data_IF_260075277140
#
_entry.id   IF_260075277140
#
_cell.length_a   1.000
_cell.length_b   1.000
_cell.length_c   1.000
_cell.angle_alpha   90.00
_cell.angle_beta   90.00
_cell.angle_gamma   90.00
#
_symmetry.space_group_name_H-M   'P 1'
#
loop_
_entity.id
_entity.type
_entity.pdbx_description
1 polymer ?
#
# COMPACT_ATOMS: atom_id res chain seq x y z
N UNK A 1 -11.36 -2.60 -22.94
CA UNK A 1 -10.73 -3.39 -22.16
C UNK A 1 -11.47 -3.29 -20.94
N UNK A 2 -11.91 -4.43 -20.64
CA UNK A 2 -12.72 -3.92 -19.02
C UNK A 2 -11.70 -4.43 -17.87
N UNK A 3 -11.85 -3.85 -17.58
CA UNK A 3 -10.75 -3.87 -15.94
C UNK A 3 -11.53 -5.81 -15.41
N UNK A 4 -9.86 -6.59 -15.18
CA UNK A 4 -9.86 -8.10 -14.62
C UNK A 4 -10.69 -8.27 -13.85
N UNK A 5 -11.40 -7.38 -13.07
CA UNK A 5 -12.25 -7.79 -12.03
C UNK A 5 -12.72 -9.44 -12.31
N UNK A 6 -12.49 -10.09 -11.14
CA UNK A 6 -12.87 -11.58 -10.95
C UNK A 6 -13.86 -11.77 -11.06
N UNK A 7 -14.76 -11.70 -12.53
CA UNK A 7 -15.99 -12.42 -12.79
C UNK A 7 -16.48 -14.11 -11.69
N UNK A 8 -14.70 -14.78 -11.69
CA UNK A 8 -14.74 -16.23 -11.08
C UNK A 8 -14.81 -15.75 -9.27
N UNK A 9 -14.30 -15.17 -9.04
CA UNK A 9 -14.67 -14.50 -7.10
C UNK A 9 -15.78 -14.30 -6.95
N UNK A 10 -16.52 -13.27 -7.84
CA UNK A 10 -18.11 -12.84 -7.58
C UNK A 10 -18.88 -14.41 -7.73
N UNK A 11 -18.49 -15.28 -8.42
CA UNK A 11 -19.81 -15.87 -8.83
C UNK A 11 -19.17 -17.58 -7.74
N UNK A 12 -18.44 -17.65 -7.04
CA UNK A 12 -18.23 -18.38 -6.04
C UNK A 12 -18.89 -17.35 -4.53
N UNK A 13 -18.45 -16.09 -4.48
CA UNK A 13 -19.46 -15.48 -3.48
C UNK A 13 -21.07 -15.05 -3.74
N UNK A 14 -21.39 -15.48 -5.19
CA UNK A 14 -23.05 -15.46 -5.46
C UNK A 14 -23.44 -17.05 -5.00
N UNK A 15 -22.65 -17.96 -5.09
CA UNK A 15 -22.95 -19.35 -5.10
C UNK A 15 -23.26 -19.30 -2.95
N UNK A 16 -22.09 -19.43 -2.07
CA UNK A 16 -22.46 -19.41 -1.33
C UNK A 16 -23.21 -18.19 -0.43
N UNK A 17 -23.61 -17.14 -0.93
CA UNK A 17 -25.09 -16.80 -0.50
C UNK A 17 -26.08 -17.14 -1.20
N UNK A 18 -26.19 -17.24 -2.15
CA UNK A 18 -27.56 -18.50 -2.51
C UNK A 18 -27.70 -19.76 -1.69
N UNK A 19 -26.89 -20.33 -1.38
CA UNK A 19 -27.32 -21.74 -0.47
C UNK A 19 -27.25 -21.56 1.10
N UNK A 20 -26.83 -20.44 1.88
CA UNK A 20 -27.03 -19.89 3.02
C UNK A 20 -27.96 -18.94 3.45
N UNK A 21 -28.78 -18.00 2.44
CA UNK A 21 -29.67 -17.29 2.77
C UNK A 21 -30.87 -17.66 2.10
N UNK A 22 -31.79 -18.19 3.08
CA UNK A 22 -33.35 -18.54 1.79
C UNK A 22 -33.92 -16.99 2.40
N UNK A 23 -33.96 -16.35 1.05
CA UNK A 23 -34.48 -15.08 0.87
C UNK A 23 -33.97 -13.69 0.68
N UNK A 24 -32.42 -13.85 0.36
CA UNK A 24 -31.73 -13.01 -0.11
C UNK A 24 -30.79 -13.12 -0.86
N UNK A 25 -31.25 -12.15 -1.77
CA UNK A 25 -30.26 -11.79 -3.36
C UNK A 25 -29.05 -11.43 -2.86
N UNK A 26 -27.75 -12.42 -3.31
CA UNK A 26 -26.90 -11.94 -2.97
C UNK A 26 -25.88 -10.65 -3.75
N UNK A 27 -25.86 -9.30 -3.31
CA UNK A 27 -24.87 -8.34 -3.92
C UNK A 27 -23.78 -8.14 -3.67
N UNK A 28 -22.64 -8.33 -4.04
CA UNK A 28 -21.02 -8.03 -3.74
C UNK A 28 -20.61 -6.58 -4.25
N UNK A 29 -20.86 -5.31 -3.71
CA UNK A 29 -19.93 -4.44 -3.68
C UNK A 29 -21.02 -3.14 -3.19
N UNK A 30 -19.81 -2.40 -2.33
CA UNK A 30 -19.66 -0.99 -1.84
C UNK A 30 -18.55 -0.87 -1.45
N UNK A 31 -17.70 -1.54 -1.00
CA UNK A 31 -16.18 -1.30 -0.20
C UNK A 31 -15.21 -1.67 -0.93
N UNK A 32 -14.31 -0.49 -1.24
CA UNK A 32 -13.20 -0.44 -2.23
C UNK A 32 -12.06 -1.33 -1.38
N UNK A 33 -12.64 -2.82 -1.59
CA UNK A 33 -11.22 -3.48 -1.72
C UNK A 33 -10.66 -4.24 -3.08
N UNK A 34 -9.53 -4.33 -3.41
CA UNK A 34 -9.03 -5.41 -4.60
C UNK A 34 -9.04 -6.77 -4.04
N UNK A 35 -9.58 -7.65 -4.96
CA UNK A 35 -9.48 -8.75 -5.08
C UNK A 35 -8.51 -9.47 -6.13
N UNK A 36 -7.22 -9.91 -6.11
CA UNK A 36 -6.68 -10.08 -7.06
C UNK A 36 -6.27 -12.17 -6.85
N UNK A 37 -6.98 -12.59 -7.95
CA UNK A 37 -6.66 -14.24 -8.37
C UNK A 37 -5.03 -14.09 -8.53
N UNK A 38 -4.33 -15.17 -8.21
CA UNK A 38 -2.87 -15.69 -8.67
C UNK A 38 -2.30 -14.63 -9.93
N UNK A 39 -3.49 -14.85 -11.09
CA UNK A 39 -3.41 -15.03 -12.06
C UNK A 39 -3.41 -13.61 -12.32
N UNK A 40 -3.57 -12.41 -11.91
CA UNK A 40 -4.38 -11.13 -12.08
C UNK A 40 -3.98 -10.20 -11.39
N UNK A 41 -2.57 -10.59 -10.46
CA UNK A 41 -2.17 -9.60 -9.61
C UNK A 41 -1.36 -8.48 -10.68
N UNK A 42 -1.72 -7.03 -10.02
CA UNK A 42 -1.04 -6.27 -11.24
C UNK A 42 0.33 -6.28 -11.25
N UNK A 43 0.71 -6.14 -12.36
CA UNK A 43 2.00 -5.70 -12.57
C UNK A 43 2.64 -4.26 -12.05
N UNK A 44 3.17 -4.34 -11.08
CA UNK A 44 3.85 -3.19 -10.48
C UNK A 44 5.37 -3.08 -10.72
N UNK A 45 6.26 -4.04 -11.95
CA UNK A 45 6.96 -3.49 -11.99
C UNK A 45 7.83 -4.82 -11.52
N UNK A 46 9.59 -4.42 -11.98
CA UNK A 46 10.40 -5.26 -11.13
C UNK A 46 10.65 -4.94 -9.55
N UNK A 47 10.53 -5.68 -8.52
CA UNK A 47 10.62 -5.31 -7.53
C UNK A 47 12.14 -5.59 -6.91
N UNK A 48 12.76 -4.23 -6.79
CA UNK A 48 14.01 -4.59 -5.92
C UNK A 48 14.40 -5.06 -4.88
N UNK A 49 15.03 -5.79 -4.52
CA UNK A 49 15.79 -6.36 -2.96
C UNK A 49 16.49 -5.57 -2.72
N UNK A 50 16.84 -4.89 -1.74
CA UNK A 50 17.82 -4.16 -1.63
C UNK A 50 18.31 -4.51 -0.06
N UNK A 51 17.83 -5.30 0.74
CA UNK A 51 18.07 -5.80 1.94
C UNK A 51 17.51 -7.09 2.59
N UNK A 52 17.49 -8.03 1.41
CA UNK A 52 16.81 -9.45 2.07
C UNK A 52 14.95 -9.32 2.60
N UNK A 53 14.42 -8.53 2.28
CA UNK A 53 13.06 -8.22 2.69
C UNK A 53 11.98 -8.86 1.49
N UNK A 54 12.47 -9.52 0.34
CA UNK A 54 11.58 -10.19 -0.73
C UNK A 54 11.75 -11.52 -0.02
N UNK A 55 12.75 -12.45 0.58
CA UNK A 55 13.12 -13.61 1.13
C UNK A 55 12.59 -13.79 2.43
N UNK A 56 12.55 -12.31 3.35
CA UNK A 56 12.05 -12.53 4.70
C UNK A 56 10.18 -12.55 4.70
N UNK A 57 9.67 -12.07 3.96
CA UNK A 57 8.25 -11.42 3.84
C UNK A 57 7.82 -13.15 2.98
N UNK A 58 8.45 -13.57 2.26
CA UNK A 58 8.37 -14.64 1.14
C UNK A 58 7.82 -15.60 2.63
N UNK A 59 9.21 -16.07 3.05
CA UNK A 59 8.60 -17.07 4.53
C UNK A 59 7.75 -16.49 5.67
N UNK A 60 7.10 -15.55 5.79
CA UNK A 60 6.32 -15.14 6.58
C UNK A 60 4.79 -15.66 5.68
N UNK A 61 4.82 -14.92 4.39
CA UNK A 61 3.75 -15.42 3.60
C UNK A 61 3.40 -16.75 3.26
N UNK A 62 4.05 -17.86 3.28
CA UNK A 62 4.39 -19.31 2.86
C UNK A 62 3.59 -20.01 4.27
N UNK A 63 4.51 -19.65 5.28
CA UNK A 63 4.00 -19.66 6.94
C UNK A 63 2.24 -19.13 7.33
N UNK A 64 2.51 -18.41 6.73
CA UNK A 64 1.09 -17.77 7.64
C UNK A 64 0.85 -18.19 9.00
N UNK A 65 1.76 -18.38 9.66
CA UNK A 65 1.20 -18.63 10.99
C UNK A 65 1.15 -17.38 12.29
N UNK A 66 1.52 -16.58 11.76
CA UNK A 66 1.99 -14.79 12.35
C UNK A 66 1.47 -13.74 11.42
N UNK A 67 0.41 -12.58 11.87
CA UNK A 67 0.69 -11.52 11.07
C UNK A 67 1.70 -10.62 11.21
N UNK A 68 2.12 -9.80 9.96
CA UNK A 68 3.16 -9.33 9.82
C UNK A 68 2.98 -8.13 9.63
N UNK A 69 3.90 -6.80 10.19
CA UNK A 69 3.65 -5.56 10.60
C UNK A 69 4.90 -4.87 9.24
N UNK A 70 4.71 -4.14 8.40
CA UNK A 70 5.60 -3.46 7.98
C UNK A 70 5.30 -2.10 8.26
N UNK A 71 7.06 -1.45 9.14
CA UNK A 71 6.65 -0.36 9.57
C UNK A 71 7.62 0.91 8.61
N UNK A 72 7.21 1.91 8.13
CA UNK A 72 8.16 2.67 7.22
C UNK A 72 7.82 3.95 6.24
N UNK A 73 8.30 5.08 5.94
CA UNK A 73 8.31 6.09 5.59
C UNK A 73 7.16 5.53 3.76
N UNK A 74 6.54 6.42 3.74
CA UNK A 74 5.38 6.49 2.29
C UNK A 74 6.48 6.08 1.08
N UNK A 75 5.89 5.73 0.02
CA UNK A 75 6.71 5.86 -1.30
C UNK A 75 7.71 4.42 -1.34
N UNK A 76 8.43 4.04 -0.43
CA UNK A 76 9.28 3.33 -0.21
C UNK A 76 8.93 1.63 -0.65
N UNK A 77 8.14 1.34 -1.45
CA UNK A 77 7.86 -0.08 -1.82
C UNK A 77 7.17 -1.20 -1.02
N UNK A 78 6.44 -0.12 -0.26
CA UNK A 78 6.29 -2.03 1.20
C UNK A 78 4.50 -2.39 -0.08
N UNK A 79 3.73 -1.65 -0.37
CA UNK A 79 2.61 -2.13 -1.27
C UNK A 79 3.15 -2.95 -2.48
N UNK A 80 4.30 -2.75 -3.47
CA UNK A 80 4.91 -3.55 -4.39
C UNK A 80 5.54 -4.75 -4.09
N UNK A 81 6.41 -5.00 -2.46
CA UNK A 81 6.52 -5.83 -2.31
C UNK A 81 5.76 -7.25 -2.18
N UNK A 82 4.50 -6.31 -1.34
CA UNK A 82 3.10 -7.84 -1.74
C UNK A 82 2.79 -7.71 -2.70
N UNK A 83 2.74 -7.29 -3.90
CA UNK A 83 2.23 -7.86 -4.69
C UNK A 83 2.96 -8.57 -5.47
N UNK A 84 4.31 -7.92 -5.25
CA UNK A 84 5.32 -8.86 -6.26
C UNK A 84 5.48 -10.23 -5.72
N UNK A 85 5.43 -10.47 -4.56
CA UNK A 85 5.54 -11.99 -3.75
C UNK A 85 4.45 -12.64 -4.25
N UNK A 86 3.16 -12.43 -3.78
CA UNK A 86 2.01 -12.55 -4.40
C UNK A 86 1.67 -13.17 -5.53
N UNK A 87 2.46 -12.02 -6.49
CA UNK A 87 1.93 -12.65 -8.10
C UNK A 87 3.54 -13.65 -8.60
N UNK A 88 4.56 -13.68 -7.68
CA UNK A 88 5.72 -14.86 -7.76
C UNK A 88 5.70 -16.00 -7.81
N UNK A 89 4.79 -16.06 -6.74
CA UNK A 89 4.19 -17.31 -5.91
C UNK A 89 2.80 -18.04 -6.34
N UNK A 90 1.87 -16.87 -6.94
CA UNK A 90 0.65 -17.64 -7.43
C UNK A 90 -0.08 -17.34 -6.43
N UNK A 91 -0.17 -16.59 -5.67
CA UNK A 91 -0.82 -16.77 -4.19
C UNK A 91 -1.55 -15.60 -4.25
N UNK A 92 -3.53 -15.58 -3.89
CA UNK A 92 -4.03 -14.63 -4.08
C UNK A 92 -4.14 -13.61 -2.85
N UNK A 93 -4.31 -12.67 -3.40
CA UNK A 93 -4.41 -11.30 -2.59
C UNK A 93 -5.79 -10.55 -2.51
N UNK A 94 -6.14 -10.26 -1.06
CA UNK A 94 -6.99 -9.86 -1.27
C UNK A 94 -6.66 -8.03 -0.27
N UNK A 95 -6.64 -7.27 -0.82
CA UNK A 95 -6.23 -6.10 -0.60
C UNK A 95 -7.23 -4.85 -0.50
N UNK A 96 -6.81 -4.13 0.99
CA UNK A 96 -7.81 -2.87 1.38
C UNK A 96 -6.71 -2.08 2.02
N UNK A 97 -7.20 -0.89 1.74
CA UNK A 97 -6.02 0.59 2.28
C UNK A 97 -7.38 1.22 3.18
N UNK A 98 -7.22 1.57 4.68
CA UNK A 98 -7.28 2.12 5.77
C UNK A 98 -7.17 3.89 4.97
N UNK A 99 -8.29 4.30 5.63
CA UNK A 99 -8.37 5.67 5.31
C UNK A 99 -9.17 6.65 6.63
N UNK A 100 -9.11 8.03 6.78
CA UNK A 100 -9.98 8.33 7.29
C UNK A 100 -11.30 7.89 7.66
N UNK A 101 -12.22 7.41 8.35
CA UNK A 101 -13.58 7.11 8.04
C UNK A 101 -13.89 5.43 7.69
N UNK A 102 -12.20 4.68 8.14
CA UNK A 102 -12.81 3.51 7.83
C UNK A 102 -13.17 2.76 9.48
N UNK A 103 -14.22 1.85 9.12
CA UNK A 103 -15.31 1.46 10.01
C UNK A 103 -15.15 0.18 10.14
N UNK A 104 -16.49 0.16 10.82
CA UNK A 104 -16.38 -1.40 11.72
C UNK A 104 -16.81 -2.36 10.12
N UNK A 105 -18.15 -1.62 9.62
CA UNK A 105 -18.68 -2.16 8.73
C UNK A 105 -18.04 -2.41 7.05
N UNK A 106 -16.86 -1.70 7.08
CA UNK A 106 -15.75 -2.17 6.10
C UNK A 106 -15.03 -3.48 6.15
N UNK A 107 -14.61 -3.36 7.34
CA UNK A 107 -13.78 -4.64 7.79
C UNK A 107 -14.62 -5.86 8.30
N UNK A 108 -15.83 -6.02 8.48
CA UNK A 108 -16.73 -7.00 8.83
C UNK A 108 -18.01 -7.33 7.52
N UNK A 109 -18.30 -5.74 7.16
CA UNK A 109 -19.92 -6.22 6.19
C UNK A 109 -21.07 -5.43 7.46
N UNK A 110 -21.88 -5.40 6.39
CA UNK A 110 -23.00 -4.46 6.91
C UNK A 110 -24.68 -4.87 6.72
N UNK A 111 -25.84 -5.49 7.16
CA UNK A 111 -27.03 -5.31 6.59
C UNK A 111 -27.19 -4.28 5.54
N UNK A 112 -27.86 -4.71 4.48
CA UNK A 112 -28.50 -3.72 3.56
C UNK A 112 -29.83 -4.17 3.24
N UNK A 113 -30.35 -3.30 2.94
CA UNK A 113 -31.90 -3.41 2.64
C UNK A 113 -31.97 -2.98 0.94
N UNK A 114 -32.85 -3.55 0.09
CA UNK A 114 -32.89 -3.28 -1.16
C UNK A 114 -34.36 -3.48 -1.19
N UNK A 115 -34.92 -3.03 -2.92
CA UNK A 115 -36.17 -3.37 -3.42
C UNK A 115 -36.20 -4.72 -3.58
N UNK A 116 -35.88 -6.13 -3.40
CA UNK A 116 -35.64 -7.25 -3.65
C UNK A 116 -35.56 -8.14 -2.14
N UNK A 117 -35.18 -7.17 -0.82
CA UNK A 117 -35.47 -7.26 0.71
C UNK A 117 -34.26 -7.10 1.31
N UNK A 118 -33.66 -7.50 2.20
CA UNK A 118 -32.37 -7.39 3.36
C UNK A 118 -31.73 -8.60 2.96
N UNK A 119 -30.19 -8.38 2.81
CA UNK A 119 -28.60 -8.96 2.45
C UNK A 119 -27.44 -8.66 3.06
N UNK A 120 -26.75 -9.44 3.28
CA UNK A 120 -25.46 -9.35 4.19
C UNK A 120 -24.52 -9.06 3.28
N UNK A 121 -23.74 -7.50 3.10
CA UNK A 121 -22.56 -7.24 2.34
C UNK A 121 -21.56 -7.46 3.41
N UNK A 122 -20.79 -8.18 2.54
CA UNK A 122 -19.50 -8.56 3.49
C UNK A 122 -18.79 -7.67 3.50
N UNK A 123 -17.49 -7.68 4.47
CA UNK A 123 -16.77 -6.35 4.78
C UNK A 123 -15.33 -7.44 3.88
N UNK A 124 -14.31 -7.04 4.46
CA UNK A 124 -13.19 -7.55 3.93
C UNK A 124 -12.22 -8.79 4.87
N UNK A 125 -12.79 -8.72 5.61
CA UNK A 125 -12.43 -9.79 6.65
C UNK A 125 -12.85 -11.09 6.45
N UNK A 126 -14.06 -11.57 6.20
CA UNK A 126 -14.82 -12.57 5.87
C UNK A 126 -15.12 -13.25 4.42
N UNK A 127 -14.20 -11.91 3.21
CA UNK A 127 -14.09 -12.39 2.13
C UNK A 127 -12.83 -12.61 1.98
N UNK A 128 -11.49 -12.46 2.76
CA UNK A 128 -10.02 -13.21 3.05
C UNK A 128 -10.15 -13.78 3.54
N UNK A 129 -11.09 -14.91 4.18
CA UNK A 129 -11.29 -16.28 4.60
C UNK A 129 -11.94 -16.50 3.53
N UNK A 130 -13.00 -16.36 2.61
CA UNK A 130 -13.62 -16.87 1.34
C UNK A 130 -12.59 -17.20 0.46
N UNK A 131 -11.65 -16.47 -0.05
CA UNK A 131 -10.50 -16.25 -0.65
C UNK A 131 -9.91 -17.32 -0.57
N UNK A 132 -9.46 -17.62 0.67
CA UNK A 132 -8.02 -18.53 1.13
C UNK A 132 -8.50 -19.57 0.97
N UNK A 133 -9.87 -20.28 1.70
CA UNK A 133 -10.81 -21.27 1.12
C UNK A 133 -10.52 -21.82 -0.24
N UNK A 134 -11.11 -20.78 -0.88
CA UNK A 134 -10.60 -21.00 -2.49
C UNK A 134 -9.86 -21.27 -3.19
N UNK A 135 -8.80 -20.52 -3.09
CA UNK A 135 -7.37 -20.63 -3.36
C UNK A 135 -6.37 -21.41 -3.12
N UNK A 136 -6.77 -22.03 -1.85
CA UNK A 136 -5.83 -22.68 -0.32
C UNK A 136 -5.07 -21.91 -0.28
N UNK A 137 -4.41 -20.88 -0.79
CA UNK A 137 -3.60 -19.62 -0.21
C UNK A 137 -3.79 -17.96 -0.32
N UNK A 138 -4.05 -17.73 0.14
CA UNK A 138 -4.05 -15.94 -0.07
C UNK A 138 -3.47 -15.25 1.58
N UNK A 139 -3.25 -14.12 0.85
CA UNK A 139 -2.70 -13.01 1.50
C UNK A 139 -3.71 -12.11 1.68
N UNK A 140 -4.27 -11.72 2.76
CA UNK A 140 -5.16 -10.46 3.65
C UNK A 140 -4.08 -8.91 3.61
N UNK A 141 -3.81 -8.21 2.94
CA UNK A 141 -2.95 -6.83 2.81
C UNK A 141 -3.79 -5.96 3.46
N UNK A 142 -3.44 -5.23 4.78
CA UNK A 142 -3.99 -4.23 4.89
C UNK A 142 -3.28 -3.12 5.00
N UNK A 143 -3.23 -1.94 4.16
CA UNK A 143 -2.76 -0.83 4.06
C UNK A 143 -2.78 0.20 5.01
N UNK A 144 -1.62 0.64 5.68
CA UNK A 144 -2.21 2.19 6.32
C UNK A 144 -2.90 1.73 7.29
N UNK A 145 -2.97 0.44 7.87
CA UNK A 145 -3.22 0.18 8.92
C UNK A 145 -3.65 1.09 10.52
N UNK A 146 -2.60 2.29 10.79
CA UNK A 146 -2.17 3.48 11.58
C UNK A 146 -3.50 4.28 11.37
N UNK A 147 -3.98 4.06 9.70
CA UNK A 147 -4.76 5.66 9.85
C UNK A 147 -6.37 4.89 10.15
N UNK A 148 -6.76 3.86 11.44
CA UNK A 148 -7.73 3.50 11.67
C UNK A 148 -7.83 3.97 13.46
N UNK A 149 -9.23 3.88 13.63
CA UNK A 149 -9.53 4.75 14.80
C UNK A 149 -9.16 3.13 16.06
N UNK A 150 -9.22 3.86 17.15
CA UNK A 150 -8.71 2.77 18.11
C UNK A 150 -9.52 1.93 18.27
N UNK A 151 -11.49 2.14 18.27
CA UNK A 151 -12.46 1.28 18.32
C UNK A 151 -12.41 0.83 16.63
N UNK A 152 -11.74 0.74 16.10
CA UNK A 152 -12.08 -0.31 14.80
C UNK A 152 -10.88 -1.17 14.71
N UNK A 153 -9.56 -0.68 15.05
CA UNK A 153 -8.49 -1.79 15.84
C UNK A 153 -8.79 -2.75 16.67
N UNK A 154 -9.55 -2.78 17.44
CA UNK A 154 -10.16 -3.73 18.21
C UNK A 154 -11.01 -4.80 17.77
N UNK A 155 -11.43 -4.63 16.14
CA UNK A 155 -12.00 -5.71 15.80
C UNK A 155 -11.27 -6.71 14.43
N UNK A 156 -9.77 -6.11 14.87
CA UNK A 156 -8.99 -6.89 13.76
C UNK A 156 -8.08 -8.21 15.03
N UNK A 157 -8.31 -7.97 16.57
CA UNK A 157 -7.61 -8.69 17.03
C UNK A 157 -7.70 -10.17 16.99
N UNK A 158 -9.28 -10.36 16.44
CA UNK A 158 -9.73 -12.27 16.33
C UNK A 158 -9.47 -12.65 15.17
N UNK A 159 -9.05 -12.01 14.12
CA UNK A 159 -8.75 -12.32 13.22
C UNK A 159 -7.24 -12.61 13.37
N UNK A 160 -6.48 -11.57 13.95
CA UNK A 160 -5.23 -12.01 14.18
C UNK A 160 -4.59 -12.65 15.03
N UNK A 161 -5.77 -13.52 15.93
CA UNK A 161 -5.00 -14.15 16.94
C UNK A 161 -4.62 -15.54 16.44
N UNK A 162 -4.60 -16.61 17.23
CA UNK A 162 -4.31 -18.06 17.18
C UNK A 162 -5.69 -18.91 16.54
N UNK A 163 -6.78 -18.60 16.31
CA UNK A 163 -8.21 -18.47 16.35
C UNK A 163 -8.42 -18.43 14.72
N UNK A 164 -7.72 -17.92 14.13
CA UNK A 164 -7.88 -16.79 12.80
C UNK A 164 -9.30 -17.07 12.31
N UNK A 165 -10.21 -16.37 12.70
CA UNK A 165 -11.47 -16.54 12.81
C UNK A 165 -12.17 -15.39 12.54
N UNK A 166 -13.18 -15.01 11.85
CA UNK A 166 -14.20 -13.66 11.65
C UNK A 166 -15.57 -14.21 11.83
N UNK A 167 -16.62 -12.84 12.74
CA UNK A 167 -17.97 -13.60 12.92
C UNK A 167 -18.26 -12.13 12.43
N UNK A 168 -19.25 -12.26 11.71
CA UNK A 168 -19.91 -11.32 10.51
C UNK A 168 -21.24 -12.04 9.91
N UNK A 169 -21.91 -10.77 10.19
CA UNK A 169 -23.78 -11.67 10.01
C UNK A 169 -24.37 -12.37 10.51
N UNK A 170 -23.90 -12.90 11.92
CA UNK A 170 -24.56 -14.04 12.35
C UNK A 170 -23.83 -15.10 11.72
N UNK A 171 -22.89 -15.31 10.92
CA UNK A 171 -21.82 -16.44 10.37
C UNK A 171 -20.32 -16.08 11.32
N UNK A 172 -19.63 -17.42 11.49
CA UNK A 172 -18.16 -17.64 11.48
C UNK A 172 -17.56 -18.17 10.30
N UNK A 173 -16.77 -17.45 10.15
CA UNK A 173 -15.75 -17.60 9.17
C UNK A 173 -14.52 -18.43 9.55
N UNK A 174 -13.86 -18.89 8.85
CA UNK A 174 -12.59 -19.88 9.57
C UNK A 174 -11.88 -20.52 8.10
N UNK A 175 -10.92 -20.55 8.08
CA UNK A 175 -9.89 -21.26 7.76
C UNK A 175 -10.23 -23.08 7.58
N UNK A 176 -10.26 -23.45 5.95
CA UNK A 176 -10.60 -24.96 6.05
C UNK A 176 -9.32 -25.80 6.16
N UNK A 177 -9.82 -26.87 6.48
CA UNK A 177 -8.17 -27.76 6.49
C UNK A 177 -7.06 -27.70 5.26
N UNK A 178 -5.87 -27.11 5.57
CA UNK A 178 -4.99 -27.41 4.60
C UNK A 178 -4.95 -25.45 3.66
N UNK A 179 -5.55 -24.59 4.34
CA UNK A 179 -5.89 -23.56 3.85
C UNK A 179 -4.99 -22.43 4.41
N UNK A 180 -4.38 -21.63 3.27
CA UNK A 180 -3.74 -20.36 4.57
C UNK A 180 -4.03 -19.29 4.50
N UNK A 181 -4.05 -18.32 5.44
CA UNK A 181 -4.33 -16.79 5.18
C UNK A 181 -3.39 -16.11 5.96
N UNK A 182 -2.35 -15.77 5.08
CA UNK A 182 -1.14 -15.13 5.96
C UNK A 182 -1.64 -13.23 5.45
N UNK A 183 -1.50 -12.94 6.68
CA UNK A 183 -2.13 -11.07 7.32
C UNK A 183 -1.06 -10.16 7.21
N UNK A 184 -0.69 -9.43 6.30
CA UNK A 184 0.23 -8.51 6.15
C UNK A 184 -0.68 -7.36 6.48
N UNK A 185 0.17 -6.29 7.02
CA UNK A 185 -0.54 -4.92 7.18
C UNK A 185 0.92 -4.17 7.28
N UNK A 186 0.73 -2.99 6.78
CA UNK A 186 1.73 -1.60 6.75
C UNK A 186 1.10 -0.47 7.60
N UNK A 187 2.30 0.06 8.26
CA UNK A 187 1.67 1.70 8.69
C UNK A 187 3.01 2.76 8.10
N UNK A 188 2.61 3.43 8.54
CA UNK A 188 3.67 5.09 8.08
C UNK A 188 4.35 5.32 9.68
N UNK A 189 5.34 6.08 10.02
CA UNK A 189 5.45 6.62 11.31
C UNK A 189 4.62 7.77 11.75
N UNK A 190 4.49 7.35 12.95
CA UNK A 190 3.32 8.39 13.63
C UNK A 190 3.43 9.93 13.28
N UNK A 191 4.42 10.31 13.26
CA UNK A 191 4.56 11.56 12.63
C UNK A 191 4.29 12.10 11.43
N UNK A 192 3.85 11.44 10.72
CA UNK A 192 2.80 11.59 9.48
C UNK A 192 1.09 11.65 9.69
N UNK A 193 0.62 13.15 9.22
CA UNK A 193 -0.98 12.74 9.46
C UNK A 193 -1.67 12.21 9.26
N UNK A 194 -2.78 12.15 9.96
CA UNK A 194 -3.56 11.10 9.92
C UNK A 194 -3.18 9.26 10.24
N UNK A 195 -2.39 9.10 10.97
CA UNK A 195 -1.71 7.90 11.90
C UNK A 195 -1.79 8.10 12.85
N UNK A 196 -2.43 7.17 13.35
CA UNK A 196 -3.17 7.13 14.85
C UNK A 196 -2.01 6.00 14.73
N UNK A 197 -1.57 6.15 16.76
CA UNK A 197 -1.11 5.00 17.10
C UNK A 197 -1.85 3.51 17.36
N UNK A 198 -1.03 2.10 16.94
CA UNK A 198 -1.43 1.17 17.34
C UNK A 198 -2.00 0.85 18.54
N UNK A 199 -2.87 0.68 19.36
CA UNK A 199 -3.09 0.18 20.33
C UNK A 199 -2.11 -0.88 20.71
N UNK A 200 -1.95 -1.32 21.97
CA UNK A 200 -0.87 -2.27 22.82
C UNK A 200 -1.71 -3.71 22.46
N UNK A 201 -2.63 -4.26 22.39
CA UNK A 201 -3.35 -5.28 21.85
C UNK A 201 -2.93 -5.39 20.92
N UNK A 202 -3.53 -4.60 19.67
CA UNK A 202 -3.41 -4.99 18.49
C UNK A 202 -1.89 -4.95 17.88
N UNK A 203 -0.46 -4.18 18.98
CA UNK A 203 0.52 -4.35 18.37
C UNK A 203 1.31 -5.86 18.76
N UNK A 204 1.09 -6.15 19.73
CA UNK A 204 1.25 -7.41 20.67
C UNK A 204 1.04 -8.37 19.79
N UNK A 205 0.29 -8.80 18.70
CA UNK A 205 -0.12 -10.03 17.74
C UNK A 205 0.72 -9.72 16.67
N UNK A 206 1.24 -9.32 16.28
CA UNK A 206 2.21 -8.49 14.88
C UNK A 206 3.63 -9.21 15.14
N UNK A 207 4.10 -9.80 14.30
CA UNK A 207 6.26 -9.71 14.11
C UNK A 207 6.11 -8.76 12.99
N UNK A 208 7.32 -7.95 13.00
CA UNK A 208 7.45 -7.10 12.11
C UNK A 208 8.82 -6.62 11.72
N UNK A 209 8.58 -5.84 10.95
CA UNK A 209 9.64 -5.24 10.50
C UNK A 209 10.29 -3.55 10.20
N UNK A 210 10.92 -2.59 10.67
CA UNK A 210 10.63 -1.30 10.24
C UNK A 210 11.68 -0.91 9.39
N UNK A 211 11.70 -1.01 8.42
CA UNK A 211 12.19 -0.27 6.82
C UNK A 211 12.28 1.36 6.95
N UNK A 212 13.97 1.43 6.80
CA UNK A 212 14.62 2.75 6.19
C UNK A 212 14.56 3.38 5.38
N UNK A 213 14.40 4.72 5.00
CA UNK A 213 14.35 5.59 3.82
C UNK A 213 15.86 4.54 3.05
N UNK A 214 15.49 4.50 1.70
CA UNK A 214 16.51 4.24 1.09
C UNK A 214 17.87 5.12 1.02
N UNK A 215 19.45 4.90 1.02
CA UNK A 215 20.27 5.76 1.00
C UNK A 215 20.68 5.75 -0.74
N UNK A 216 21.10 7.05 -0.95
CA UNK A 216 21.44 7.84 -2.64
C UNK A 216 21.97 6.36 -3.06
N UNK A 217 22.60 5.83 -2.58
CA UNK A 217 23.37 4.23 -3.90
C UNK A 217 22.13 3.21 -3.86
N UNK A 218 21.10 3.21 -3.03
CA UNK A 218 20.41 2.48 -3.45
C UNK A 218 18.84 3.20 -3.89
N UNK A 219 18.83 4.02 -4.21
CA UNK A 219 18.08 5.18 -5.26
C UNK A 219 18.40 4.61 -6.62
N UNK A 220 19.34 4.81 -6.40
CA UNK A 220 20.17 4.37 -7.98
C UNK A 220 20.12 3.15 -8.52
N UNK A 221 19.59 2.07 -7.33
CA UNK A 221 19.48 0.81 -8.15
C UNK A 221 18.28 0.57 -8.32
N UNK A 222 17.18 1.31 -7.88
CA UNK A 222 15.89 1.56 -7.62
C UNK A 222 15.18 2.46 -8.52
N UNK A 223 15.76 3.60 -9.23
CA UNK A 223 15.29 4.04 -10.41
C UNK A 223 15.66 4.06 -11.82
N UNK A 224 14.95 3.77 -12.73
CA UNK A 224 15.68 3.99 -13.95
C UNK A 224 16.03 5.24 -14.22
N UNK A 225 17.40 5.43 -14.03
CA UNK A 225 17.70 6.35 -15.31
C UNK A 225 18.51 6.83 -16.34
N UNK A 226 17.63 5.65 -17.33
CA UNK A 226 18.15 5.56 -18.87
C UNK A 226 17.59 6.85 -19.50
N UNK A 227 18.88 7.38 -20.40
CA UNK A 227 19.13 8.58 -20.72
C UNK A 227 18.52 10.08 -20.07
N UNK A 228 18.77 9.62 -18.80
CA UNK A 228 18.63 10.72 -17.67
C UNK A 228 20.51 11.05 -17.43
N UNK A 229 20.52 12.42 -17.85
CA UNK A 229 22.15 13.26 -17.83
C UNK A 229 22.66 13.17 -16.20
N UNK A 230 23.65 12.28 -16.18
CA UNK A 230 24.39 11.50 -14.54
C UNK A 230 24.80 13.20 -14.06
N UNK A 231 25.89 14.26 -15.07
CA UNK A 231 26.44 15.07 -13.98
C UNK A 231 25.41 16.30 -13.60
N UNK A 232 24.29 16.58 -14.84
CA UNK A 232 23.21 17.59 -14.09
C UNK A 232 22.22 17.45 -13.58
N UNK A 233 21.79 15.91 -13.75
CA UNK A 233 20.44 15.91 -13.24
C UNK A 233 20.63 14.55 -12.03
N UNK A 234 20.88 13.64 -12.74
CA UNK A 234 20.92 12.70 -11.47
C UNK A 234 21.72 12.78 -10.16
N UNK A 235 23.28 12.90 -11.04
CA UNK A 235 23.63 13.40 -9.22
C UNK A 235 23.25 14.35 -8.59
N UNK A 236 22.83 15.83 -9.31
CA UNK A 236 22.23 16.52 -7.92
C UNK A 236 21.36 16.15 -7.65
N UNK A 237 20.23 14.98 -8.49
CA UNK A 237 18.92 15.00 -7.46
C UNK A 237 19.22 13.61 -6.44
N UNK A 238 19.88 13.13 -6.27
CA UNK A 238 20.80 12.30 -5.27
C UNK A 238 21.19 13.10 -4.30
N UNK A 239 22.00 13.71 -4.72
CA UNK A 239 22.67 15.18 -3.66
C UNK A 239 21.36 16.01 -2.74
N UNK A 240 20.41 16.26 -3.56
CA UNK A 240 19.00 17.01 -2.98
C UNK A 240 18.61 16.15 -1.95
N UNK A 241 18.24 15.14 -2.08
CA UNK A 241 17.65 13.50 -0.95
C UNK A 241 18.13 13.60 0.13
N UNK A 242 19.79 13.95 -0.13
CA UNK A 242 20.72 13.63 0.94
C UNK A 242 20.08 14.68 1.74
N UNK A 243 20.58 15.82 1.14
CA UNK A 243 20.39 17.13 2.17
C UNK A 243 18.68 17.29 2.65
N UNK A 244 18.01 16.86 1.83
CA UNK A 244 16.57 16.80 2.26
C UNK A 244 16.35 15.88 4.02
N UNK A 245 16.84 14.65 3.26
CA UNK A 245 16.59 13.42 4.94
C UNK A 245 17.42 14.60 5.82
N UNK A 246 18.94 15.42 5.80
CA UNK A 246 19.41 15.68 6.63
C UNK A 246 18.40 17.06 7.84
N UNK A 247 17.76 18.09 6.28
CA UNK A 247 16.91 19.21 6.85
C UNK A 247 15.85 18.41 7.42
N UNK A 248 15.38 17.09 7.23
CA UNK A 248 13.85 16.24 8.00
C UNK A 248 14.96 15.77 9.28
N UNK A 249 16.05 15.30 9.90
CA UNK A 249 16.10 15.42 11.00
C UNK A 249 16.62 16.58 11.89
N UNK A 250 16.80 17.78 10.98
CA UNK A 250 16.46 19.06 12.43
C UNK A 250 14.94 19.43 12.33
N UNK A 251 14.12 18.93 11.81
CA UNK A 251 12.80 19.35 11.70
C UNK A 251 12.52 20.71 10.90
N UNK A 252 13.57 20.93 10.03
CA UNK A 252 13.45 22.29 8.93
C UNK A 252 11.83 22.17 7.42
N UNK A 253 12.22 20.73 7.48
CA UNK A 253 10.87 19.87 6.57
C UNK A 253 10.13 18.74 7.34
N UNK A 254 9.20 19.24 6.90
CA UNK A 254 8.01 17.31 6.86
C UNK A 254 7.95 16.62 6.25
N UNK A 255 8.36 16.80 4.64
CA UNK A 255 8.20 15.97 3.58
C UNK A 255 9.33 15.47 3.20
N UNK A 256 9.30 14.02 2.95
CA UNK A 256 10.87 13.48 2.35
C UNK A 256 10.62 13.06 0.75
N UNK A 257 11.47 13.28 -0.02
CA UNK A 257 11.88 12.72 -1.32
C UNK A 257 12.06 11.19 -0.73
N UNK A 258 10.76 10.51 -2.01
CA UNK A 258 10.78 8.61 -1.99
C UNK A 258 11.34 8.65 -3.14
N UNK A 259 11.50 6.85 -3.40
CA UNK A 259 11.95 6.16 -4.44
C UNK A 259 10.82 7.08 -5.67
N UNK A 260 9.42 6.57 -4.75
CA UNK A 260 8.12 7.12 -5.82
C UNK A 260 8.29 8.55 -6.56
N UNK A 261 9.15 9.34 -5.62
CA UNK A 261 9.14 10.93 -6.07
C UNK A 261 10.08 11.26 -7.24
N UNK A 262 11.12 10.05 -7.10
CA UNK A 262 12.21 10.11 -8.07
C UNK A 262 12.10 9.42 -9.11
N UNK A 263 11.06 8.46 -9.03
CA UNK A 263 10.49 7.91 -10.29
C UNK A 263 9.90 8.81 -11.21
N UNK A 264 9.05 9.11 -10.22
CA UNK A 264 7.75 10.41 -10.65
C UNK A 264 8.49 11.71 -11.56
N UNK A 265 9.66 12.40 -11.18
CA UNK A 265 10.35 13.14 -11.44
C UNK A 265 11.17 13.04 -12.85
N UNK A 266 12.06 11.59 -13.03
CA UNK A 266 12.38 10.91 -14.16
C UNK A 266 11.01 10.62 -15.20
N UNK A 267 9.91 10.38 -14.97
CA UNK A 267 9.26 10.23 -15.63
C UNK A 267 8.38 11.70 -16.30
N UNK A 268 8.78 12.98 -15.60
CA UNK A 268 8.44 13.79 -16.36
C UNK A 268 9.08 14.42 -16.85
N UNK A 269 10.64 14.36 -16.30
CA UNK A 269 11.71 14.97 -17.15
C UNK A 269 11.72 14.48 -18.76
N UNK A 270 11.27 13.17 -18.66
CA UNK A 270 11.28 12.58 -20.15
C UNK A 270 9.97 13.17 -21.22
N UNK A 271 8.89 13.09 -20.52
CA UNK A 271 7.85 13.65 -21.06
C UNK A 271 7.61 14.70 -21.40
N UNK A 272 8.74 15.73 -20.66
CA UNK A 272 8.83 16.91 -21.25
C UNK A 272 10.19 16.97 -22.36
N UNK A 273 10.79 16.19 -22.44
CA UNK A 273 11.59 15.91 -23.15
C UNK A 273 11.40 15.90 -24.72
N UNK A 274 10.38 15.19 -24.32
CA UNK A 274 9.57 14.78 -25.91
C UNK A 274 8.67 15.22 -26.23
N UNK A 275 7.87 16.24 -25.64
CA UNK A 275 6.99 17.15 -25.85
C UNK A 275 7.42 18.57 -26.76
N UNK A 276 6.42 19.34 -27.09
CA UNK A 276 6.40 20.23 -27.71
C UNK A 276 7.17 21.51 -26.88
N UNK A 277 7.07 21.51 -25.70
CA UNK A 277 7.78 22.40 -24.41
C UNK A 277 9.38 22.82 -24.91
N UNK A 278 8.73 24.62 -24.38
CA UNK A 278 9.89 25.54 -24.95
C UNK A 278 10.24 25.82 -23.85
N UNK A 279 10.28 25.79 -22.64
CA UNK A 279 10.58 26.44 -21.24
C UNK A 279 12.03 25.36 -20.80
N UNK A 280 12.34 25.41 -19.73
CA UNK A 280 13.92 24.68 -19.16
C UNK A 280 13.03 23.54 -18.29
N UNK A 281 13.60 22.27 -19.19
CA UNK A 281 12.71 20.86 -18.62
C UNK A 281 12.96 20.79 -17.37
N UNK A 282 14.14 20.87 -16.96
CA UNK A 282 14.33 20.70 -15.25
C UNK A 282 14.12 21.59 -14.40
N UNK A 283 13.56 23.03 -14.74
CA UNK A 283 13.35 23.64 -13.85
C UNK A 283 11.60 23.69 -13.93
N UNK A 284 10.88 23.71 -14.68
CA UNK A 284 9.66 22.81 -14.89
C UNK A 284 9.41 21.47 -14.11
N UNK A 285 10.70 20.70 -14.07
CA UNK A 285 10.58 19.38 -13.47
C UNK A 285 10.57 19.04 -12.17
N UNK A 286 11.73 20.26 -11.82
CA UNK A 286 12.01 20.56 -10.24
C UNK A 286 10.64 21.07 -9.79
N UNK A 287 9.65 22.04 -10.27
CA UNK A 287 8.56 22.38 -10.10
C UNK A 287 7.12 22.09 -9.42
N UNK A 288 7.32 20.54 -10.35
CA UNK A 288 5.98 20.14 -10.95
C UNK A 288 6.47 18.67 -10.33
N UNK A 289 7.52 18.45 -9.41
CA UNK A 289 7.54 16.82 -8.68
C UNK A 289 8.21 17.03 -7.61
N UNK A 290 8.95 18.45 -6.98
CA UNK A 290 9.41 18.46 -6.06
C UNK A 290 8.95 19.87 -5.61
N UNK A 291 9.05 20.94 -5.89
CA UNK A 291 8.47 21.78 -5.07
C UNK A 291 7.15 22.12 -4.76
N UNK A 292 6.08 21.64 -5.75
CA UNK A 292 4.43 20.81 -5.00
C UNK A 292 4.26 20.38 -3.68
N UNK A 293 5.44 19.20 -3.49
CA UNK A 293 4.90 18.57 -2.52
C UNK A 293 5.52 19.48 -1.11
N UNK A 294 5.63 20.49 -0.94
CA UNK A 294 6.24 21.63 -0.13
C UNK A 294 5.44 22.41 0.28
N UNK A 295 3.94 22.75 0.71
CA UNK A 295 2.99 23.67 0.83
C UNK A 295 2.90 24.45 2.11
N UNK A 296 4.21 24.43 2.78
CA UNK A 296 4.33 25.55 3.65
C UNK A 296 5.50 26.38 3.07
N UNK A 297 5.40 27.71 3.35
CA UNK A 297 6.05 29.02 2.83
C UNK A 297 7.56 28.79 2.92
N UNK A 298 7.70 28.32 4.56
CA UNK A 298 9.14 28.62 4.82
C UNK A 298 9.76 27.49 3.82
N UNK A 299 8.90 26.08 4.23
CA UNK A 299 10.10 24.93 4.05
C UNK A 299 10.32 24.94 2.42
N UNK A 300 8.75 25.92 1.53
CA UNK A 300 9.09 25.85 0.30
C UNK A 300 10.77 26.70 -0.31
N UNK A 301 10.31 27.64 0.42
CA UNK A 301 11.73 28.34 -0.17
C UNK A 301 12.79 28.02 0.66
N UNK A 302 13.26 27.55 1.76
CA UNK A 302 13.96 26.35 1.50
C UNK A 302 14.59 25.12 1.07
N UNK A 303 13.56 24.80 0.61
CA UNK A 303 14.01 23.40 -0.54
C UNK A 303 14.08 24.45 -1.82
N UNK A 304 13.91 25.29 -2.05
CA UNK A 304 13.74 25.92 -3.71
C UNK A 304 15.34 26.39 -3.69
N UNK A 305 15.58 27.06 -2.40
CA UNK A 305 17.00 27.33 -2.15
C UNK A 305 18.10 26.36 -2.28
N UNK A 306 17.72 24.71 -1.89
CA UNK A 306 18.50 24.07 -2.09
C UNK A 306 18.78 23.13 -3.55
N UNK A 307 17.33 23.34 -4.40
CA UNK A 307 17.56 23.07 -5.71
C UNK A 307 18.16 24.15 -6.63
N UNK A 308 17.93 25.36 -6.29
CA UNK A 308 18.92 26.63 -7.13
C UNK A 308 20.35 26.11 -7.00
N UNK A 309 20.82 25.81 -5.49
CA UNK A 309 22.24 25.15 -5.56
C UNK A 309 22.53 24.30 -5.85
N UNK A 310 21.70 22.90 -5.77
CA UNK A 310 22.37 21.82 -6.01
C UNK A 310 22.43 21.68 -7.78
N UNK A 311 21.04 22.47 -8.40
CA UNK A 311 21.38 21.53 -9.78
C UNK A 311 21.73 23.03 -10.39
N UNK A 312 22.43 24.03 -9.80
CA UNK A 312 22.79 25.41 -10.71
C UNK A 312 21.89 26.15 -11.20
N UNK A 313 20.56 26.10 -11.25
CA UNK A 313 19.55 26.68 -11.64
C UNK A 313 18.80 28.12 -10.85
N UNK A 314 17.81 28.42 -11.55
CA UNK A 314 17.16 29.78 -10.90
C UNK A 314 16.32 29.64 -11.25
N UNK A 315 15.45 29.23 -10.16
CA UNK A 315 13.86 28.41 -10.55
C UNK A 315 12.82 30.12 -9.97
N UNK A 316 12.10 30.36 -10.53
CA UNK A 316 11.61 31.41 -10.61
C UNK A 316 10.29 31.83 -9.56
#
# INVERSE_FOLDING_TARGET
>A
MENGKVKYLDTLIEQDDRENHVGCAGRVNSVEYDIYSSKNIEDMGEYKDLNGEVARLTDVIMKADKPFLIYGAKGIGKTSLVHHICRKNGISLVAFSCGIGTNKADLKGRLQVDKDGSYFERGILPTAFLVANESKHAVLYIDEIGALDHDVQKWLNRPLDDRHSCEAGGRKYTLNEGCKLAIVATTNPIEYAGVNNLTEDLRSRFIGQRWKNPTSTQLEEIVDWSDIPDASVKSPLLTLVEDIYALRQKADVEYILSPRDLIQFVQVYRDLGESSFSGDILEETISETILIKYTDPQEHELVKARCNETFGVSIA
#
